data_IF_116808289468
#
_entry.id   IF_116808289468
#
_cell.length_a   1.000
_cell.length_b   1.000
_cell.length_c   1.000
_cell.angle_alpha   90.00
_cell.angle_beta   90.00
_cell.angle_gamma   90.00
#
_symmetry.space_group_name_H-M   'P 1'
#
loop_
_entity.id
_entity.type
_entity.pdbx_description
1 polymer ?
#
# COMPACT_ATOMS: atom_id res chain seq x y z
N UNK A 1 20.84 -2.88 -18.60
CA UNK A 1 20.64 -1.75 -17.34
C UNK A 1 19.28 -1.28 -17.95
N UNK A 2 18.41 -1.17 -17.01
CA UNK A 2 17.17 -0.58 -17.40
C UNK A 2 17.01 0.97 -17.19
N UNK A 3 17.13 1.76 -17.49
CA UNK A 3 16.45 3.07 -17.53
C UNK A 3 15.38 3.51 -18.03
N UNK A 4 15.04 4.23 -16.93
CA UNK A 4 13.67 4.97 -17.67
C UNK A 4 14.37 6.56 -18.20
N UNK A 5 13.27 6.33 -19.20
CA UNK A 5 14.03 8.09 -20.18
C UNK A 5 12.83 8.41 -20.34
N UNK A 6 12.71 9.85 -19.53
CA UNK A 6 11.82 10.88 -19.59
C UNK A 6 12.00 12.00 -20.57
N UNK A 7 11.52 12.29 -21.43
CA UNK A 7 11.42 13.00 -22.90
C UNK A 7 11.17 14.50 -21.81
N UNK A 8 11.79 15.28 -22.72
CA UNK A 8 11.68 16.95 -22.69
C UNK A 8 9.83 16.81 -21.94
N UNK A 9 10.07 17.78 -20.86
CA UNK A 9 8.86 18.40 -20.04
C UNK A 9 8.12 19.15 -19.06
N UNK A 10 7.04 19.62 -19.09
CA UNK A 10 6.84 20.87 -18.12
C UNK A 10 6.40 20.79 -16.47
N UNK A 11 6.68 20.96 -15.67
CA UNK A 11 6.77 21.11 -14.61
C UNK A 11 5.52 22.56 -14.18
N UNK A 12 4.73 22.16 -13.14
CA UNK A 12 4.09 23.68 -12.99
C UNK A 12 4.82 24.00 -11.42
N UNK A 13 5.59 25.18 -11.15
CA UNK A 13 6.29 25.64 -10.26
C UNK A 13 5.15 25.89 -9.06
N UNK A 14 5.57 26.51 -7.74
CA UNK A 14 4.75 27.05 -6.57
C UNK A 14 4.10 28.27 -7.24
N UNK A 15 4.37 28.93 -7.98
CA UNK A 15 3.72 29.98 -8.53
C UNK A 15 3.16 30.06 -9.28
N UNK A 16 2.70 28.42 -10.10
CA UNK A 16 1.92 28.48 -10.89
C UNK A 16 2.77 28.31 -12.53
N UNK A 17 3.77 29.12 -12.70
CA UNK A 17 4.53 29.12 -13.70
C UNK A 17 4.88 27.57 -14.58
N UNK A 18 4.93 27.34 -15.97
CA UNK A 18 5.50 26.29 -16.40
C UNK A 18 7.46 26.19 -17.00
N UNK A 19 7.71 24.96 -15.96
CA UNK A 19 9.35 25.41 -15.78
C UNK A 19 9.52 24.30 -16.98
N UNK A 20 10.23 23.97 -18.12
CA UNK A 20 11.17 23.05 -18.93
C UNK A 20 12.13 22.17 -17.75
N UNK A 21 11.50 20.75 -18.02
CA UNK A 21 12.39 19.75 -17.61
C UNK A 21 12.98 18.85 -18.98
N UNK A 22 14.19 18.80 -19.04
CA UNK A 22 15.17 18.47 -20.19
C UNK A 22 15.32 17.34 -19.73
N UNK A 23 15.73 16.33 -21.02
CA UNK A 23 15.13 14.47 -20.61
C UNK A 23 16.32 14.32 -20.17
N UNK A 24 15.51 13.29 -18.80
CA UNK A 24 16.22 12.98 -18.09
C UNK A 24 16.12 11.44 -17.87
N UNK A 25 17.14 10.74 -17.82
CA UNK A 25 16.95 9.18 -17.13
C UNK A 25 17.67 8.66 -15.95
N UNK A 26 16.42 8.27 -15.92
CA UNK A 26 16.48 7.38 -14.42
C UNK A 26 16.90 6.45 -14.33
N UNK A 27 17.95 6.24 -13.34
CA UNK A 27 18.53 4.76 -13.12
C UNK A 27 17.12 3.94 -12.04
N UNK A 28 16.58 3.16 -12.42
CA UNK A 28 16.04 2.31 -12.04
C UNK A 28 16.47 1.67 -10.95
N UNK A 29 17.32 0.85 -11.43
CA UNK A 29 18.49 0.37 -9.74
C UNK A 29 18.90 1.18 -8.50
N UNK A 30 18.59 2.25 -8.81
CA UNK A 30 19.05 3.46 -7.57
C UNK A 30 17.86 3.60 -6.75
N UNK A 31 16.47 3.09 -7.39
CA UNK A 31 15.18 3.55 -6.63
C UNK A 31 14.23 1.91 -6.57
N UNK A 32 14.68 1.93 -4.94
CA UNK A 32 14.18 -0.14 -5.13
C UNK A 32 12.86 -0.36 -4.88
N UNK A 33 12.00 1.33 -5.54
CA UNK A 33 10.32 0.79 -5.73
C UNK A 33 10.22 0.62 -7.30
N UNK A 34 9.40 -0.58 -7.35
CA UNK A 34 8.45 -0.47 -9.11
C UNK A 34 8.83 0.39 -9.71
N UNK A 35 9.29 0.77 -10.79
CA UNK A 35 8.97 2.15 -11.72
C UNK A 35 8.38 2.08 -12.97
N UNK A 36 8.41 0.47 -13.75
CA UNK A 36 8.10 -0.18 -14.68
C UNK A 36 7.48 -1.14 -14.52
N UNK A 37 6.41 -1.33 -15.23
CA UNK A 37 5.30 -2.31 -15.36
C UNK A 37 6.36 -3.73 -15.56
N UNK A 38 7.23 -3.97 -15.90
CA UNK A 38 8.16 -5.59 -16.08
C UNK A 38 8.25 -5.02 -14.03
N UNK A 39 9.16 -4.40 -13.70
CA UNK A 39 9.23 -3.81 -12.29
C UNK A 39 8.59 -4.83 -11.25
N UNK A 40 7.49 -3.97 -11.76
CA UNK A 40 6.20 -3.93 -11.25
C UNK A 40 5.50 -5.91 -11.18
N UNK A 41 5.73 -6.55 -12.15
CA UNK A 41 5.03 -7.70 -12.65
C UNK A 41 6.30 -8.81 -11.67
N UNK A 42 7.55 -8.39 -11.39
CA UNK A 42 8.19 -9.43 -10.70
C UNK A 42 8.26 -9.27 -9.24
N UNK A 43 8.04 -7.75 -9.29
CA UNK A 43 7.44 -7.87 -7.74
C UNK A 43 6.62 -8.10 -6.80
N UNK A 44 5.49 -8.55 -7.96
CA UNK A 44 4.06 -8.43 -7.73
C UNK A 44 3.51 -10.59 -7.47
N UNK A 45 5.14 -10.81 -7.41
CA UNK A 45 5.25 -12.24 -6.89
C UNK A 45 4.95 -12.34 -5.13
N UNK A 46 4.72 -11.43 -5.10
CA UNK A 46 4.81 -11.16 -3.40
C UNK A 46 2.41 -10.56 -3.14
N UNK A 47 2.03 -10.54 -3.95
CA UNK A 47 0.87 -10.08 -4.43
C UNK A 47 -0.09 -11.29 -3.39
N UNK A 48 -0.26 -12.46 -3.22
CA UNK A 48 -0.82 -12.92 -2.39
C UNK A 48 -0.42 -12.40 -0.85
N UNK A 49 0.75 -12.45 -0.52
CA UNK A 49 0.78 -11.51 0.55
C UNK A 49 0.13 -10.45 0.79
N UNK A 50 -0.36 -10.05 -0.06
CA UNK A 50 -1.29 -8.34 0.48
C UNK A 50 -2.17 -8.42 0.46
N UNK A 51 -2.82 -9.97 0.61
CA UNK A 51 -4.38 -10.13 0.87
C UNK A 51 -4.73 -10.80 2.14
N UNK A 52 -3.36 -11.20 2.95
CA UNK A 52 -3.18 -11.57 4.06
C UNK A 52 -3.33 -10.50 5.42
N UNK A 53 -4.77 -10.46 6.02
CA UNK A 53 -4.85 -9.62 6.76
C UNK A 53 -3.51 -9.07 7.89
N UNK A 54 -3.53 -7.78 8.51
CA UNK A 54 -2.54 -7.39 9.32
C UNK A 54 -0.97 -7.41 8.59
N UNK A 55 -0.75 -8.20 7.60
CA UNK A 55 0.52 -8.40 6.58
C UNK A 55 0.43 -7.54 5.43
N UNK A 56 -1.12 -7.17 5.18
CA UNK A 56 -1.38 -6.72 3.87
C UNK A 56 -1.09 -5.22 4.62
N UNK A 57 -1.40 -5.20 5.65
CA UNK A 57 -1.15 -3.06 6.28
C UNK A 57 0.24 -3.12 6.72
N UNK A 58 1.04 -4.35 6.87
CA UNK A 58 2.67 -3.87 7.23
C UNK A 58 3.38 -3.76 6.01
N UNK A 59 2.99 -4.07 4.92
CA UNK A 59 3.17 -4.25 3.49
C UNK A 59 2.95 -3.08 3.46
N UNK A 60 1.94 -2.02 3.48
CA UNK A 60 1.69 -0.88 2.79
C UNK A 60 2.41 -0.18 3.75
N UNK A 61 2.82 -0.14 4.55
CA UNK A 61 3.41 1.01 5.57
C UNK A 61 5.24 0.76 5.20
N UNK A 62 5.52 -0.40 4.54
CA UNK A 62 7.00 -0.59 4.31
C UNK A 62 7.02 -0.39 2.42
N UNK A 63 5.92 -0.12 1.83
CA UNK A 63 5.93 0.41 0.68
C UNK A 63 5.46 1.93 0.60
N UNK A 64 4.58 2.69 1.50
CA UNK A 64 4.73 3.83 2.08
C UNK A 64 6.23 4.10 2.08
N UNK A 65 6.56 4.00 3.42
CA UNK A 65 8.26 4.66 3.32
C UNK A 65 9.30 4.63 1.83
N UNK A 66 9.25 3.21 1.55
CA UNK A 66 10.40 3.05 0.50
C UNK A 66 9.67 4.22 -0.85
N UNK A 67 8.62 4.46 -1.18
CA UNK A 67 7.70 5.43 -1.67
C UNK A 67 8.11 6.74 -1.42
N UNK A 68 8.27 7.20 -0.12
CA UNK A 68 8.51 8.41 0.17
C UNK A 68 10.21 8.60 0.15
N UNK A 69 11.03 7.79 0.17
CA UNK A 69 12.11 7.62 -0.16
C UNK A 69 12.49 8.06 -1.35
N UNK A 70 11.63 7.65 -2.41
CA UNK A 70 12.17 7.22 -3.67
C UNK A 70 11.54 8.52 -4.44
N UNK A 71 10.25 9.25 -3.74
CA UNK A 71 9.72 10.86 -4.27
C UNK A 71 10.78 11.81 -4.42
N UNK A 72 11.64 11.24 -2.97
CA UNK A 72 13.05 11.98 -2.40
C UNK A 72 14.06 12.19 -3.07
N UNK A 73 14.23 11.05 -3.40
CA UNK A 73 15.31 10.53 -4.35
C UNK A 73 15.14 11.13 -5.69
N UNK A 74 14.26 11.03 -6.02
CA UNK A 74 13.85 11.83 -7.52
C UNK A 74 13.94 13.42 -7.59
N UNK A 75 13.19 13.87 -6.29
CA UNK A 75 13.18 15.45 -5.98
C UNK A 75 14.79 15.81 -6.21
N UNK A 76 15.28 15.20 -5.76
CA UNK A 76 16.86 15.62 -5.29
C UNK A 76 17.81 15.10 -6.04
N UNK A 77 17.75 14.48 -7.05
CA UNK A 77 18.78 13.72 -7.79
C UNK A 77 18.21 14.38 -9.37
N UNK A 78 17.01 14.58 -9.61
CA UNK A 78 16.50 15.02 -11.31
C UNK A 78 15.27 15.98 -11.04
N UNK A 79 15.47 16.74 -10.31
CA UNK A 79 14.32 17.80 -9.74
C UNK A 79 13.52 17.47 -10.58
N UNK A 80 12.96 16.28 -9.94
CA UNK A 80 11.64 15.99 -10.90
C UNK A 80 10.37 15.49 -9.71
N UNK A 81 9.38 16.21 -9.81
CA UNK A 81 8.46 16.56 -9.10
C UNK A 81 7.08 15.65 -9.80
N UNK A 82 6.59 14.70 -9.48
CA UNK A 82 5.76 13.70 -10.44
C UNK A 82 4.23 13.91 -9.84
N UNK A 83 4.18 14.70 -9.19
CA UNK A 83 2.77 15.33 -8.71
C UNK A 83 2.51 16.16 -9.45
N UNK A 84 3.44 17.21 -9.87
CA UNK A 84 3.12 18.61 -10.87
C UNK A 84 3.69 18.33 -12.23
N UNK A 85 3.50 16.84 -12.62
CA UNK A 85 3.72 16.93 -14.09
C UNK A 85 2.92 16.76 -14.90
N UNK A 86 2.60 17.45 -16.25
CA UNK A 86 1.56 17.07 -17.36
C UNK A 86 1.75 16.26 -18.13
N UNK A 87 3.06 15.41 -17.97
CA UNK A 87 3.36 14.52 -18.61
C UNK A 87 2.80 13.09 -18.30
N UNK A 88 2.43 12.47 -19.25
CA UNK A 88 1.85 11.11 -19.21
C UNK A 88 2.82 10.07 -18.53
N UNK A 89 3.89 9.97 -18.83
CA UNK A 89 5.21 9.29 -18.30
C UNK A 89 5.37 9.30 -17.07
N UNK A 90 5.45 10.79 -16.66
CA UNK A 90 5.59 11.37 -14.98
C UNK A 90 4.35 10.93 -14.12
N UNK A 91 3.00 10.72 -14.53
CA UNK A 91 1.45 10.47 -14.04
C UNK A 91 1.96 9.17 -13.74
N UNK A 92 2.21 8.37 -15.21
CA UNK A 92 1.94 6.74 -14.82
C UNK A 92 3.19 6.86 -13.83
N UNK A 93 4.39 7.33 -13.71
CA UNK A 93 5.05 7.14 -12.17
C UNK A 93 4.57 7.34 -11.13
N UNK A 94 4.00 8.61 -11.29
CA UNK A 94 3.19 8.62 -9.64
C UNK A 94 1.80 7.40 -9.91
N UNK A 95 1.05 6.64 -10.66
CA UNK A 95 0.33 5.84 -10.80
C UNK A 95 0.81 4.27 -9.94
N UNK A 96 2.26 4.17 -10.97
CA UNK A 96 2.90 3.06 -10.36
C UNK A 96 3.55 3.16 -8.84
N UNK A 97 3.73 4.01 -8.12
CA UNK A 97 4.30 4.45 -6.80
C UNK A 97 2.90 3.84 -5.90
N UNK A 98 2.06 4.61 -6.49
CA UNK A 98 0.70 4.79 -5.15
C UNK A 98 -0.41 3.52 -5.40
N UNK A 99 -0.12 2.37 -6.80
CA UNK A 99 -0.94 1.80 -6.98
C UNK A 99 -0.84 0.55 -6.08
N UNK A 100 0.13 -0.31 -5.34
CA UNK A 100 0.58 -1.57 -4.91
C UNK A 100 0.20 -0.75 -3.28
N UNK A 101 0.54 0.49 -2.50
CA UNK A 101 0.13 1.12 -1.42
C UNK A 101 -1.82 0.87 -1.51
N UNK A 102 -1.93 1.22 -2.69
CA UNK A 102 -3.92 1.08 -2.05
C UNK A 102 -4.37 0.05 -2.23
N UNK A 103 -3.53 -1.07 -3.34
CA UNK A 103 -4.13 -2.30 -3.56
C UNK A 103 -3.80 -3.24 -1.74
N UNK A 104 -2.57 -3.20 -1.40
CA UNK A 104 -2.04 -3.19 0.24
C UNK A 104 -3.16 -2.88 1.15
N UNK A 105 -3.31 -1.67 1.25
CA UNK A 105 -4.40 -1.39 2.57
C UNK A 105 -6.07 -1.66 2.29
N UNK A 106 -6.18 -2.15 0.85
CA UNK A 106 -7.81 -2.51 0.47
C UNK A 106 -7.62 -3.73 0.69
N UNK A 107 -6.50 -4.85 0.64
CA UNK A 107 -6.44 -6.17 0.86
C UNK A 107 -6.14 -6.23 2.07
N UNK A 108 -5.50 -5.69 2.92
CA UNK A 108 -5.15 -5.74 4.58
C UNK A 108 -6.89 -5.58 5.31
N UNK A 109 -7.46 -4.29 5.06
CA UNK A 109 -8.57 -3.78 5.41
C UNK A 109 -9.77 -4.46 5.17
N UNK A 110 -9.74 -5.14 3.92
CA UNK A 110 -10.76 -5.54 3.17
C UNK A 110 -11.24 -7.40 3.46
N UNK A 111 -9.82 -7.86 3.59
CA UNK A 111 -9.95 -9.27 4.23
C UNK A 111 -10.44 -9.00 5.62
N UNK A 112 -9.70 -8.23 6.94
CA UNK A 112 -10.00 -7.51 7.91
C UNK A 112 -11.77 -7.97 8.49
N UNK A 113 -12.42 -7.87 7.72
CA UNK A 113 -13.83 -7.31 7.64
C UNK A 113 -14.75 -8.85 7.70
N UNK A 114 -14.45 -9.84 6.71
CA UNK A 114 -14.86 -11.32 6.50
C UNK A 114 -14.15 -11.97 7.81
N UNK A 115 -12.71 -11.58 8.40
CA UNK A 115 -12.57 -12.22 9.70
C UNK A 115 -13.22 -11.77 11.28
N UNK A 116 -13.47 -10.21 11.14
CA UNK A 116 -14.12 -10.02 11.87
C UNK A 116 -15.52 -10.98 12.13
N UNK A 117 -16.22 -10.66 11.09
CA UNK A 117 -17.65 -11.07 10.66
C UNK A 117 -17.85 -12.58 11.23
N UNK A 118 -16.21 -13.21 10.76
CA UNK A 118 -16.70 -15.00 11.28
C UNK A 118 -16.18 -14.79 12.70
N UNK A 119 -15.27 -14.22 13.26
CA UNK A 119 -15.06 -14.25 14.66
C UNK A 119 -15.93 -13.78 15.52
N UNK A 120 -16.37 -12.71 15.59
CA UNK A 120 -17.89 -11.88 16.61
C UNK A 120 -18.59 -12.82 16.30
N UNK A 121 -19.21 -13.86 15.90
CA UNK A 121 -20.26 -14.29 16.25
C UNK A 121 -20.01 -15.75 17.09
N UNK A 122 -18.87 -16.21 16.38
CA UNK A 122 -17.95 -17.56 16.94
C UNK A 122 -17.84 -17.20 19.12
N UNK A 123 -17.69 -15.82 19.55
CA UNK A 123 -16.96 -15.47 20.14
C UNK A 123 -18.67 -15.10 21.18
N UNK A 124 -19.23 -14.63 20.34
CA UNK A 124 -20.84 -14.29 20.88
C UNK A 124 -21.33 -15.82 21.43
N UNK A 125 -21.14 -16.59 20.46
CA UNK A 125 -21.57 -18.41 20.94
C UNK A 125 -21.01 -18.54 22.03
N UNK A 126 -19.28 -18.26 21.85
CA UNK A 126 -18.85 -19.28 23.07
C UNK A 126 -19.54 -18.29 24.64
N UNK A 127 -19.04 -16.90 24.62
CA UNK A 127 -19.61 -16.19 26.06
C UNK A 127 -20.77 -16.82 26.52
N UNK A 128 -22.29 -16.97 25.49
CA UNK A 128 -23.05 -17.47 25.74
C UNK A 128 -23.39 -19.29 26.47
N UNK A 129 -22.37 -19.87 25.56
CA UNK A 129 -22.48 -21.11 26.25
C UNK A 129 -22.04 -21.33 27.66
N UNK A 130 -20.78 -20.51 28.22
CA UNK A 130 -19.83 -20.23 29.10
C UNK A 130 -21.20 -19.63 30.53
N UNK A 131 -21.81 -18.37 29.74
CA UNK A 131 -22.95 -17.95 31.03
C UNK A 131 -24.04 -18.89 31.34
N UNK A 132 -24.41 -19.67 30.10
CA UNK A 132 -25.24 -21.05 30.38
C UNK A 132 -24.87 -21.93 31.34
N UNK A 133 -23.29 -22.55 31.54
CA UNK A 133 -22.83 -23.53 32.30
C UNK A 133 -22.28 -23.01 33.67
N UNK A 134 -22.47 -21.75 33.73
CA UNK A 134 -21.74 -20.80 34.80
C UNK A 134 -23.36 -20.49 35.98
N UNK A 135 -24.68 -20.50 35.10
CA UNK A 135 -25.63 -20.53 35.40
C UNK A 135 -26.43 -21.53 36.48
N UNK A 136 -26.01 -22.73 35.09
CA UNK A 136 -26.68 -24.16 35.57
C UNK A 136 -25.64 -24.33 36.50
N UNK A 137 -24.14 -24.44 36.69
CA UNK A 137 -23.57 -24.94 37.83
C UNK A 137 -24.16 -24.65 39.30
N UNK A 138 -24.27 -22.43 39.11
CA UNK A 138 -24.60 -21.96 40.68
C UNK A 138 -26.24 -22.61 41.05
N UNK A 139 -27.03 -22.74 39.66
CA UNK A 139 -28.18 -23.67 40.26
C UNK A 139 -28.18 -25.17 41.12
N UNK A 140 -27.73 -25.87 40.76
CA UNK A 140 -26.77 -27.13 40.78
C UNK A 140 -25.89 -26.58 42.85
N UNK A 141 -26.08 -25.66 43.09
CA UNK A 141 -25.34 -25.64 44.20
C UNK A 141 -26.27 -24.88 45.31
N UNK A 142 -27.42 -24.55 44.53
CA UNK A 142 -28.10 -23.83 45.82
C UNK A 142 -29.17 -25.22 46.05
N UNK A 143 -29.34 -26.24 45.00
CA UNK A 143 -30.48 -26.89 45.54
C UNK A 143 -30.08 -28.37 46.01
N UNK A 144 -28.52 -28.10 46.13
CA UNK A 144 -27.97 -29.51 46.88
C UNK A 144 -27.67 -29.16 48.35
#
# INVERSE_FOLDING_TARGET
MTQLHLPDHYHKDTSGNFVKISNTYINTQTIKYPLTAEDYLEKLHHLPMFCIPILGLVYAAILCKQAHASKQLMRETYNLDITRCTNKACTSLAFYIQLPIVIAIIGGLGFMIPVLAALLPALLIYGLIQTILSLASAIRHCIC
#
